data_IF_864067120524
#
_entry.id   IF_864067120524
#
_cell.length_a   1.000
_cell.length_b   1.000
_cell.length_c   1.000
_cell.angle_alpha   90.00
_cell.angle_beta   90.00
_cell.angle_gamma   90.00
#
_symmetry.space_group_name_H-M   'P 1'
#
loop_
_entity.id
_entity.type
_entity.pdbx_description
1 polymer ?
#
# COMPACT_ATOMS: atom_id res chain seq x y z
N UNK A 1 -8.76 2.37 -85.97
CA UNK A 1 -7.14 2.56 -86.39
C UNK A 1 -6.84 2.87 -85.11
N UNK A 2 -6.25 2.77 -83.87
CA UNK A 2 -5.61 1.77 -83.60
C UNK A 2 -5.73 0.97 -82.37
N UNK A 3 -5.97 0.16 -81.58
CA UNK A 3 -5.86 -0.28 -80.16
C UNK A 3 -4.58 -1.06 -80.17
N UNK A 4 -4.17 -0.29 -78.63
CA UNK A 4 -2.80 -0.84 -78.00
C UNK A 4 -3.20 -1.73 -77.21
N UNK A 5 -3.71 -3.12 -76.89
CA UNK A 5 -3.41 -3.67 -75.77
C UNK A 5 -2.34 -4.08 -75.44
N UNK A 6 -1.78 -4.00 -74.20
CA UNK A 6 -0.29 -4.24 -73.14
C UNK A 6 -0.88 -5.23 -72.86
N UNK A 7 -0.26 -6.28 -72.82
CA UNK A 7 -0.67 -7.79 -71.95
C UNK A 7 0.98 -7.80 -70.94
N UNK A 8 0.31 -7.40 -69.62
CA UNK A 8 1.48 -8.09 -68.53
C UNK A 8 1.57 -9.04 -67.78
N UNK A 9 2.64 -10.01 -68.42
CA UNK A 9 2.93 -11.32 -68.07
C UNK A 9 2.81 -11.74 -66.21
N UNK A 10 2.41 -12.62 -66.27
CA UNK A 10 1.96 -13.34 -64.93
C UNK A 10 3.95 -13.61 -64.91
N UNK A 11 3.83 -13.10 -63.33
CA UNK A 11 5.22 -13.63 -62.24
C UNK A 11 4.69 -14.64 -61.32
N UNK A 12 4.74 -15.45 -62.09
CA UNK A 12 4.50 -17.01 -60.64
C UNK A 12 5.94 -16.15 -59.67
N UNK A 13 5.38 -16.14 -58.26
CA UNK A 13 6.62 -15.89 -57.56
C UNK A 13 6.68 -17.38 -56.84
N UNK A 14 7.62 -18.29 -56.85
CA UNK A 14 7.69 -18.90 -55.43
C UNK A 14 7.10 -18.68 -53.99
N UNK A 15 6.26 -19.32 -53.84
CA UNK A 15 6.16 -19.39 -52.08
C UNK A 15 6.92 -20.50 -51.46
N UNK A 16 7.95 -19.92 -51.15
CA UNK A 16 8.44 -20.52 -50.08
C UNK A 16 8.01 -20.48 -49.08
N UNK A 17 7.44 -22.03 -48.60
CA UNK A 17 7.07 -21.85 -47.57
C UNK A 17 7.92 -21.60 -46.32
N UNK A 18 8.24 -20.79 -45.48
CA UNK A 18 8.93 -20.55 -44.72
C UNK A 18 8.52 -21.34 -43.21
N UNK A 19 9.09 -22.03 -42.77
CA UNK A 19 8.45 -22.60 -41.70
C UNK A 19 8.48 -21.93 -40.60
N UNK A 20 7.26 -21.95 -39.09
CA UNK A 20 7.74 -21.19 -38.62
C UNK A 20 8.75 -21.43 -37.59
N UNK A 21 9.80 -20.77 -37.68
CA UNK A 21 10.69 -20.52 -36.43
C UNK A 21 10.28 -20.44 -35.56
N UNK A 22 10.24 -21.65 -34.63
CA UNK A 22 9.70 -21.41 -33.34
C UNK A 22 10.77 -20.94 -32.41
N UNK A 23 9.99 -19.85 -31.88
CA UNK A 23 10.50 -18.53 -31.53
C UNK A 23 10.87 -18.75 -30.10
N UNK A 24 11.44 -19.88 -29.65
CA UNK A 24 11.87 -19.81 -28.12
C UNK A 24 13.16 -19.28 -27.12
N UNK A 25 13.61 -18.73 -28.38
CA UNK A 25 15.30 -18.32 -28.00
C UNK A 25 15.51 -16.81 -28.31
N UNK A 26 14.29 -16.01 -28.43
CA UNK A 26 14.65 -14.71 -28.66
C UNK A 26 14.62 -14.09 -26.92
N UNK A 27 14.07 -14.94 -25.76
CA UNK A 27 14.02 -14.14 -24.81
C UNK A 27 15.20 -13.80 -24.20
N UNK A 28 16.62 -14.42 -24.14
CA UNK A 28 17.86 -13.79 -23.58
C UNK A 28 18.63 -13.07 -24.45
N UNK A 29 17.84 -12.31 -25.16
CA UNK A 29 18.50 -10.91 -25.85
C UNK A 29 17.70 -9.75 -25.27
N UNK A 30 16.41 -9.71 -24.82
CA UNK A 30 15.74 -8.18 -24.30
C UNK A 30 15.63 -7.93 -23.17
N UNK A 31 17.18 -8.00 -22.39
CA UNK A 31 17.58 -7.89 -21.68
C UNK A 31 18.09 -6.15 -21.81
N UNK A 32 17.84 -5.55 -22.99
CA UNK A 32 19.24 -4.14 -23.33
C UNK A 32 18.27 -3.36 -23.65
N UNK A 33 16.76 -3.27 -23.80
CA UNK A 33 15.92 -1.84 -24.42
C UNK A 33 14.64 -1.56 -23.64
N UNK A 34 14.85 -2.37 -22.00
CA UNK A 34 13.58 -1.49 -21.44
C UNK A 34 14.17 -0.39 -20.83
N UNK A 35 13.34 0.90 -21.60
CA UNK A 35 13.28 2.30 -20.95
C UNK A 35 13.89 2.33 -19.31
N UNK A 36 14.48 3.47 -18.98
CA UNK A 36 14.68 3.31 -17.16
C UNK A 36 13.53 3.87 -16.59
N UNK A 37 13.49 3.30 -15.24
CA UNK A 37 12.02 3.80 -14.49
C UNK A 37 12.46 4.87 -14.00
N UNK A 38 11.76 6.35 -13.89
CA UNK A 38 11.29 7.42 -14.11
C UNK A 38 10.76 7.34 -12.45
N UNK A 39 11.68 8.36 -11.74
CA UNK A 39 10.53 8.90 -10.53
C UNK A 39 9.94 10.38 -10.77
N UNK A 40 9.01 10.67 -9.89
CA UNK A 40 8.49 11.91 -10.27
C UNK A 40 9.35 13.27 -10.24
N UNK A 41 8.97 14.26 -10.84
CA UNK A 41 10.35 15.30 -10.85
C UNK A 41 9.80 15.78 -9.69
N UNK A 42 9.20 16.07 -9.46
CA UNK A 42 8.47 16.90 -7.46
C UNK A 42 8.00 18.23 -8.51
N UNK A 43 8.35 18.12 -9.46
CA UNK A 43 7.87 19.65 -10.06
C UNK A 43 6.34 19.03 -10.74
N UNK A 44 5.37 19.88 -10.06
CA UNK A 44 4.11 19.91 -10.43
C UNK A 44 3.46 19.93 -11.83
N UNK A 45 2.59 19.10 -12.54
CA UNK A 45 2.67 18.77 -14.21
C UNK A 45 1.88 19.88 -14.10
N UNK A 46 2.11 21.52 -14.39
CA UNK A 46 1.56 22.24 -14.80
C UNK A 46 0.83 22.10 -16.43
N UNK A 47 0.05 22.22 -16.49
CA UNK A 47 -0.66 22.87 -17.83
C UNK A 47 -1.18 24.56 -17.86
N UNK A 48 -0.54 24.82 -19.18
CA UNK A 48 -0.65 26.19 -19.33
C UNK A 48 -2.52 25.98 -20.25
N UNK A 49 -3.83 26.59 -20.20
CA UNK A 49 -4.37 26.23 -20.48
C UNK A 49 -4.99 26.60 -22.68
N UNK A 50 -3.81 26.36 -23.02
CA UNK A 50 -3.90 26.43 -24.68
C UNK A 50 -2.84 25.35 -24.92
N UNK A 51 -2.84 24.04 -24.22
CA UNK A 51 -1.51 22.91 -24.68
C UNK A 51 -2.74 21.82 -24.07
N UNK A 52 -2.48 21.16 -24.58
CA UNK A 52 -3.22 19.73 -24.48
C UNK A 52 -2.14 19.17 -23.99
N UNK A 53 -2.40 18.35 -22.53
CA UNK A 53 -1.97 17.95 -21.99
C UNK A 53 -0.89 16.61 -22.37
N UNK A 54 -0.10 17.01 -22.51
CA UNK A 54 0.74 15.94 -22.76
C UNK A 54 1.41 15.17 -21.35
N UNK A 55 0.67 14.18 -20.84
CA UNK A 55 0.90 14.11 -19.30
C UNK A 55 2.17 12.75 -19.56
N UNK A 56 3.29 13.30 -19.77
CA UNK A 56 4.58 12.54 -19.77
C UNK A 56 4.97 11.93 -18.57
N UNK A 57 5.59 10.62 -18.85
CA UNK A 57 5.96 9.69 -17.92
C UNK A 57 7.19 10.43 -17.30
N UNK A 58 7.98 11.20 -17.40
CA UNK A 58 9.08 12.18 -16.97
C UNK A 58 8.58 13.44 -16.51
N UNK A 59 7.14 13.90 -16.23
CA UNK A 59 6.16 14.07 -15.58
C UNK A 59 5.82 13.52 -14.19
N UNK A 60 4.86 12.06 -14.37
CA UNK A 60 4.60 11.84 -13.78
C UNK A 60 5.12 10.32 -12.80
N UNK A 61 6.32 10.58 -13.30
CA UNK A 61 7.12 9.45 -13.00
C UNK A 61 6.49 7.87 -13.02
N UNK A 62 7.42 6.84 -13.88
CA UNK A 62 6.94 5.51 -14.05
C UNK A 62 5.36 5.12 -13.64
N UNK A 63 5.61 4.88 -12.41
CA UNK A 63 4.52 3.73 -11.61
C UNK A 63 3.26 4.65 -11.75
N UNK A 64 3.12 5.58 -11.61
CA UNK A 64 1.96 6.63 -12.12
C UNK A 64 1.37 6.99 -13.01
N UNK A 65 2.60 7.05 -14.04
CA UNK A 65 1.82 6.92 -15.56
C UNK A 65 1.48 5.10 -16.45
N UNK A 66 2.02 4.51 -15.43
CA UNK A 66 1.21 2.74 -16.32
C UNK A 66 -0.01 3.06 -15.21
N UNK A 67 -0.12 3.31 -14.26
CA UNK A 67 -1.21 3.06 -13.08
C UNK A 67 -2.17 4.25 -13.74
N UNK A 68 -2.35 5.24 -14.19
CA UNK A 68 -3.66 6.10 -14.58
C UNK A 68 -3.44 6.81 -15.98
N UNK A 69 -2.80 5.99 -17.02
CA UNK A 69 -3.24 5.87 -18.40
C UNK A 69 -4.30 5.14 -18.87
N UNK A 70 -5.14 5.70 -19.77
CA UNK A 70 -6.19 4.74 -20.13
C UNK A 70 -5.57 3.88 -21.29
N UNK A 71 -5.62 2.93 -21.03
CA UNK A 71 -4.91 1.88 -21.84
C UNK A 71 -5.85 1.24 -23.41
N UNK A 72 -7.09 1.90 -23.41
CA UNK A 72 -8.12 1.61 -24.41
C UNK A 72 -7.63 2.35 -25.19
N UNK A 73 -6.92 3.57 -25.63
CA UNK A 73 -6.39 4.77 -26.30
C UNK A 73 -5.57 4.07 -27.55
N UNK A 74 -6.10 4.49 -28.88
CA UNK A 74 -5.10 3.89 -30.08
C UNK A 74 -3.46 4.32 -30.22
N UNK A 75 -2.72 3.87 -30.44
CA UNK A 75 -1.22 4.15 -30.36
C UNK A 75 -0.88 4.10 -28.78
N UNK A 76 -0.88 3.05 -28.25
CA UNK A 76 0.12 2.95 -26.85
C UNK A 76 0.15 1.59 -27.49
N UNK A 77 1.72 1.73 -26.77
CA UNK A 77 2.68 0.20 -26.92
C UNK A 77 2.04 -0.91 -26.05
N UNK A 78 1.51 -0.52 -25.04
CA UNK A 78 0.89 -1.44 -24.22
C UNK A 78 -0.77 -1.48 -23.79
N UNK A 79 -0.85 -2.85 -23.45
CA UNK A 79 -2.34 -3.39 -23.27
C UNK A 79 -2.75 -3.10 -22.17
N UNK A 80 -1.56 -2.76 -20.97
CA UNK A 80 -2.15 -2.82 -19.68
C UNK A 80 -0.98 -2.52 -19.01
N UNK A 81 -1.22 -2.04 -17.34
CA UNK A 81 -0.33 -1.74 -16.05
C UNK A 81 0.72 -2.80 -16.19
N UNK A 82 0.63 -3.71 -16.10
CA UNK A 82 1.56 -5.39 -15.66
C UNK A 82 2.40 -4.95 -17.05
N UNK A 83 1.87 -4.75 -18.35
CA UNK A 83 2.67 -4.74 -19.36
C UNK A 83 4.01 -3.16 -19.49
N UNK A 84 3.43 -1.76 -18.87
CA UNK A 84 4.03 -1.25 -19.49
C UNK A 84 4.88 -1.03 -18.32
N UNK A 85 5.23 -1.86 -17.18
CA UNK A 85 5.65 -1.76 -15.81
C UNK A 85 6.91 -2.82 -16.28
N UNK A 86 6.41 -3.91 -16.78
CA UNK A 86 7.69 -4.53 -17.35
C UNK A 86 8.08 -4.70 -18.49
N UNK A 87 7.85 -3.40 -19.30
CA UNK A 87 8.88 -2.90 -20.53
C UNK A 87 9.76 -2.23 -19.91
N UNK A 88 9.64 -1.53 -18.61
CA UNK A 88 10.64 -0.66 -17.39
C UNK A 88 11.76 -1.36 -17.19
N UNK A 89 12.70 -0.59 -16.95
CA UNK A 89 13.61 -1.07 -15.58
C UNK A 89 12.95 -1.70 -14.91
N UNK A 90 13.61 -2.07 -13.92
CA UNK A 90 13.21 -2.69 -12.36
C UNK A 90 13.20 -0.79 -11.68
N UNK A 91 12.46 -0.17 -10.84
CA UNK A 91 12.67 0.34 -9.93
C UNK A 91 14.19 0.07 -9.65
N UNK A 92 14.93 1.34 -9.16
CA UNK A 92 16.34 1.34 -8.64
C UNK A 92 15.77 0.99 -7.29
N UNK A 93 16.56 -0.69 -6.94
CA UNK A 93 16.33 -0.98 -5.32
C UNK A 93 16.19 0.43 -4.61
N UNK A 94 14.62 0.72 -3.83
CA UNK A 94 14.85 2.07 -3.21
C UNK A 94 15.89 1.67 -2.52
N UNK A 95 17.12 2.62 -2.09
CA UNK A 95 17.78 3.09 -0.84
C UNK A 95 17.03 3.11 0.21
N UNK A 96 16.36 2.13 1.08
CA UNK A 96 14.98 2.75 1.30
C UNK A 96 15.56 4.43 1.76
N UNK A 97 14.26 4.96 1.61
CA UNK A 97 14.94 6.47 1.64
C UNK A 97 15.41 6.72 2.88
N UNK A 98 16.64 7.44 3.36
CA UNK A 98 17.11 6.87 4.89
C UNK A 98 15.77 7.27 5.70
N UNK A 99 15.29 6.24 6.33
CA UNK A 99 14.31 6.71 7.43
C UNK A 99 14.72 7.33 8.62
N UNK A 100 15.37 8.56 8.41
CA UNK A 100 15.69 9.85 8.76
C UNK A 100 13.59 10.62 8.64
N UNK A 101 12.74 9.89 8.88
CA UNK A 101 11.96 10.39 9.71
C UNK A 101 12.70 12.15 10.06
N UNK A 102 12.08 13.01 9.09
CA UNK A 102 12.37 14.37 8.94
C UNK A 102 12.38 14.85 10.56
N UNK A 103 13.24 15.88 11.16
CA UNK A 103 13.51 16.22 13.07
C UNK A 103 12.21 16.51 12.61
N UNK A 104 11.86 16.49 14.09
CA UNK A 104 11.02 17.66 14.77
C UNK A 104 10.91 18.76 15.40
N UNK A 105 10.39 19.45 14.61
CA UNK A 105 10.57 21.24 15.05
C UNK A 105 9.91 21.48 15.99
N UNK A 106 10.44 22.62 16.71
CA UNK A 106 9.69 23.18 17.42
C UNK A 106 8.92 24.76 16.68
N UNK A 107 7.89 25.26 17.43
CA UNK A 107 7.71 26.68 17.10
C UNK A 107 8.89 27.55 17.39
N UNK A 108 9.78 28.34 16.38
CA UNK A 108 10.30 29.15 16.31
C UNK A 108 10.30 29.92 17.41
N UNK A 109 9.16 30.44 18.43
CA UNK A 109 8.74 31.43 19.14
C UNK A 109 8.70 32.76 18.39
N UNK A 110 9.00 33.41 17.29
CA UNK A 110 8.86 34.44 16.48
C UNK A 110 7.53 34.02 15.77
N UNK A 111 7.04 35.40 15.89
CA UNK A 111 5.62 35.56 15.23
C UNK A 111 5.32 35.00 13.97
N UNK A 112 5.27 34.34 13.31
CA UNK A 112 4.88 33.45 11.81
C UNK A 112 4.46 35.47 10.85
N UNK A 113 5.61 35.90 10.79
CA UNK A 113 5.17 36.87 10.03
C UNK A 113 4.61 36.24 7.87
N UNK A 114 3.32 36.69 8.61
CA UNK A 114 2.78 36.84 6.82
C UNK A 114 2.95 37.90 6.00
N UNK A 115 3.69 37.96 5.12
CA UNK A 115 3.44 38.51 3.97
C UNK A 115 3.06 37.91 2.93
N UNK A 116 2.85 36.77 2.93
CA UNK A 116 2.28 35.75 1.75
C UNK A 116 0.70 35.52 2.28
N UNK A 117 -0.29 36.70 1.98
CA UNK A 117 -1.63 35.82 1.68
C UNK A 117 -2.36 35.49 0.83
N UNK A 118 -1.80 34.75 -0.16
CA UNK A 118 -2.14 34.08 -1.45
C UNK A 118 -1.28 32.63 -1.03
N UNK A 119 -0.41 32.20 -0.50
CA UNK A 119 -0.23 30.74 -0.60
C UNK A 119 -0.62 30.14 0.66
N UNK A 120 -1.56 30.66 1.86
CA UNK A 120 -2.11 29.82 2.82
C UNK A 120 -1.65 29.14 3.78
N UNK A 121 0.02 28.40 3.34
CA UNK A 121 0.21 27.41 4.24
C UNK A 121 1.68 28.02 4.69
N UNK A 122 1.59 27.99 6.50
CA UNK A 122 2.62 28.35 7.04
C UNK A 122 3.98 27.07 6.80
N UNK A 123 5.49 27.80 6.95
CA UNK A 123 6.05 26.55 7.00
C UNK A 123 6.10 25.82 8.17
N UNK A 124 6.76 24.88 7.95
CA UNK A 124 6.85 23.77 9.34
C UNK A 124 7.70 24.24 10.58
N UNK A 125 8.53 24.88 9.90
CA UNK A 125 10.10 25.64 10.68
C UNK A 125 9.02 26.76 11.34
N UNK A 126 8.67 27.43 11.11
CA UNK A 126 7.45 28.69 11.84
C UNK A 126 6.92 28.16 12.59
N UNK A 127 6.13 27.11 12.46
CA UNK A 127 4.24 26.54 13.32
C UNK A 127 4.94 25.67 14.09
N UNK A 128 6.14 24.77 13.69
CA UNK A 128 6.50 23.58 14.38
C UNK A 128 5.88 22.26 13.92
N UNK A 129 6.57 21.13 13.84
CA UNK A 129 6.25 19.85 13.41
C UNK A 129 4.69 19.53 14.11
N UNK A 130 3.91 19.73 15.13
CA UNK A 130 2.27 19.91 16.06
C UNK A 130 1.71 20.64 14.96
N UNK A 131 1.54 21.54 14.97
CA UNK A 131 1.09 22.60 14.27
C UNK A 131 0.67 22.33 12.59
N UNK A 132 2.04 22.32 12.20
CA UNK A 132 2.15 22.16 10.84
C UNK A 132 1.15 20.69 10.42
N UNK A 133 1.42 19.11 11.66
CA UNK A 133 0.64 18.52 10.84
C UNK A 133 -0.83 18.19 11.24
N UNK A 134 -1.17 19.11 12.24
CA UNK A 134 -3.14 19.49 12.43
C UNK A 134 -3.44 19.66 11.26
N UNK A 135 -2.67 20.96 10.23
CA UNK A 135 -3.10 21.25 8.85
C UNK A 135 -3.67 20.12 8.52
N UNK A 136 -3.26 18.93 8.33
CA UNK A 136 -3.71 17.73 7.65
C UNK A 136 -4.96 17.19 8.20
N UNK A 137 -5.27 17.27 8.80
CA UNK A 137 -6.69 16.71 9.64
C UNK A 137 -7.77 17.08 9.24
N UNK A 138 -7.53 18.46 8.61
CA UNK A 138 -8.88 18.96 8.07
C UNK A 138 -9.85 18.41 6.05
N UNK A 139 -10.84 18.81 6.08
CA UNK A 139 -11.32 18.26 4.94
C UNK A 139 -10.86 19.01 3.64
N UNK A 140 -9.70 20.01 3.52
CA UNK A 140 -9.34 20.60 2.72
C UNK A 140 -7.82 20.41 2.11
N UNK A 141 -7.51 18.91 2.30
CA UNK A 141 -5.92 18.92 2.09
C UNK A 141 -5.40 17.95 1.05
N UNK A 142 -5.19 18.38 -0.05
CA UNK A 142 -4.10 17.89 -0.78
C UNK A 142 -2.47 17.80 -0.96
N UNK A 143 -2.29 17.77 0.21
CA UNK A 143 -0.86 17.66 0.62
C UNK A 143 -0.06 16.54 0.64
N UNK A 144 0.83 15.87 0.57
CA UNK A 144 2.15 15.30 1.22
C UNK A 144 1.57 14.30 1.98
N UNK A 145 0.70 14.75 3.03
CA UNK A 145 0.01 13.53 3.98
C UNK A 145 -1.19 12.94 3.86
N UNK A 146 -1.35 12.09 4.47
CA UNK A 146 -3.19 11.56 4.25
C UNK A 146 -3.31 11.97 5.35
N UNK A 147 -3.21 12.47 6.39
CA UNK A 147 -3.53 12.40 7.79
C UNK A 147 -2.54 13.14 8.71
N UNK A 148 -3.06 14.02 9.61
CA UNK A 148 -1.85 14.81 10.72
C UNK A 148 -1.61 13.62 11.10
N UNK A 149 -1.53 12.22 11.73
CA UNK A 149 -0.96 11.19 12.34
C UNK A 149 -0.18 10.80 11.34
N UNK A 150 -0.13 10.19 9.66
CA UNK A 150 0.32 10.40 9.01
C UNK A 150 1.65 11.27 8.69
N UNK A 151 0.91 12.45 9.11
CA UNK A 151 2.76 13.72 9.34
C UNK A 151 3.57 13.32 9.62
N UNK A 152 3.14 13.12 11.28
CA UNK A 152 3.69 12.86 12.76
C UNK A 152 4.50 12.13 12.60
N UNK A 153 4.11 10.79 11.84
CA UNK A 153 4.74 9.15 11.89
C UNK A 153 5.40 9.73 10.80
N UNK A 154 5.95 10.42 9.89
CA UNK A 154 7.14 10.65 8.94
C UNK A 154 8.21 11.52 9.78
N UNK A 155 7.74 12.12 11.04
CA UNK A 155 8.62 12.52 11.78
C UNK A 155 9.43 11.84 12.56
N UNK A 156 10.50 12.63 13.45
CA UNK A 156 11.17 12.29 14.59
C UNK A 156 10.55 12.23 15.55
N UNK A 157 10.47 11.34 16.57
CA UNK A 157 9.96 11.63 18.02
C UNK A 157 9.72 13.17 18.40
N UNK A 158 9.17 13.73 18.90
CA UNK A 158 9.36 15.35 19.50
C UNK A 158 9.93 14.79 20.96
N UNK A 159 11.57 15.45 20.97
CA UNK A 159 12.25 14.80 21.91
C UNK A 159 12.14 15.66 23.44
N UNK A 160 11.16 16.52 23.49
CA UNK A 160 10.43 17.01 25.19
C UNK A 160 9.25 15.93 25.00
N UNK A 161 8.93 14.63 24.73
CA UNK A 161 7.49 14.01 24.74
C UNK A 161 7.91 13.32 25.64
N UNK A 162 7.92 12.81 26.91
CA UNK A 162 8.80 11.83 27.29
C UNK A 162 7.65 10.57 26.70
N UNK A 163 8.03 9.36 27.00
CA UNK A 163 7.45 8.74 25.85
C UNK A 163 6.22 8.30 26.57
N UNK A 164 5.28 8.49 28.08
CA UNK A 164 4.47 8.47 28.26
C UNK A 164 3.27 9.92 27.80
N UNK A 165 3.26 10.83 27.16
CA UNK A 165 2.77 11.80 27.29
C UNK A 165 1.96 11.89 26.04
N UNK A 166 1.88 10.80 24.84
CA UNK A 166 1.60 10.96 23.43
C UNK A 166 -0.42 10.39 23.54
N UNK A 167 -0.30 9.46 24.60
CA UNK A 167 -1.44 9.43 24.90
C UNK A 167 -2.53 9.88 25.67
N UNK A 168 -2.14 11.12 26.12
CA UNK A 168 -2.99 11.62 27.58
C UNK A 168 -2.92 10.92 28.31
N UNK A 169 -3.64 11.56 29.86
CA UNK A 169 -3.93 10.64 31.03
C UNK A 169 -4.36 9.53 31.19
N UNK A 170 -2.95 8.49 31.58
CA UNK A 170 -3.94 7.25 31.75
C UNK A 170 -5.09 7.16 31.88
N UNK A 171 -5.86 5.89 30.91
CA UNK A 171 -7.22 5.50 31.23
C UNK A 171 -7.52 4.85 32.42
N UNK A 172 -7.85 4.92 33.10
CA UNK A 172 -8.59 3.33 34.44
C UNK A 172 -8.39 2.41 33.60
N UNK A 173 -8.30 1.11 34.51
CA UNK A 173 -8.19 -0.34 34.46
C UNK A 173 -9.75 -0.56 34.07
N UNK A 174 -10.39 -0.89 33.08
CA UNK A 174 -11.48 -1.55 33.27
C UNK A 174 -11.78 -3.10 33.17
N UNK A 175 -12.46 -3.93 34.17
CA UNK A 175 -12.58 -5.28 34.70
C UNK A 175 -13.76 -5.79 33.85
N UNK A 176 -13.90 -6.32 32.45
CA UNK A 176 -14.86 -6.85 31.78
C UNK A 176 -15.86 -7.66 32.62
N UNK A 177 -17.06 -6.88 32.49
CA UNK A 177 -18.55 -7.88 33.05
C UNK A 177 -19.05 -8.79 32.68
N UNK A 178 -18.04 -10.04 32.69
CA UNK A 178 -18.52 -11.50 31.50
C UNK A 178 -20.51 -11.37 31.68
N UNK A 179 -20.85 -11.22 32.74
CA UNK A 179 -22.64 -11.58 33.15
C UNK A 179 -23.33 -10.50 32.87
N UNK A 180 -22.77 -9.15 32.40
CA UNK A 180 -23.53 -7.77 32.15
C UNK A 180 -24.52 -7.80 30.45
N UNK A 181 -25.02 -6.94 30.59
CA UNK A 181 -26.02 -6.63 29.48
C UNK A 181 -25.23 -6.52 28.12
N UNK A 182 -24.01 -6.52 28.19
CA UNK A 182 -23.46 -6.79 27.05
C UNK A 182 -23.12 -7.72 26.33
N UNK A 183 -24.21 -8.66 25.93
CA UNK A 183 -24.62 -9.97 25.37
C UNK A 183 -25.83 -9.65 24.42
N UNK A 184 -26.15 -8.38 25.07
CA UNK A 184 -28.09 -8.22 24.22
C UNK A 184 -27.87 -7.33 22.74
N UNK A 185 -26.33 -6.36 23.11
CA UNK A 185 -26.25 -5.56 22.08
C UNK A 185 -24.88 -5.79 21.08
N UNK A 186 -24.81 -6.06 20.25
CA UNK A 186 -23.67 -6.38 19.01
C UNK A 186 -22.62 -5.73 19.15
N UNK A 187 -23.15 -4.33 19.04
CA UNK A 187 -22.25 -3.12 18.96
C UNK A 187 -20.93 -3.01 20.09
N UNK A 188 -22.29 -2.70 21.37
CA UNK A 188 -21.68 -2.58 22.97
C UNK A 188 -20.68 -3.82 23.48
N UNK A 189 -20.82 -5.19 22.55
CA UNK A 189 -20.16 -6.74 23.02
C UNK A 189 -18.80 -6.20 22.76
N UNK A 190 -18.36 -5.14 21.57
CA UNK A 190 -16.50 -5.29 21.33
C UNK A 190 -16.01 -3.51 22.31
N UNK A 191 -16.78 -3.21 22.93
CA UNK A 191 -16.02 -2.29 24.01
C UNK A 191 -15.62 -2.69 24.73
N UNK A 192 -14.66 -1.35 25.19
CA UNK A 192 -13.42 -1.88 26.29
C UNK A 192 -14.46 -2.09 27.89
N UNK A 193 -15.53 -1.30 28.23
CA UNK A 193 -16.20 -1.91 29.51
C UNK A 193 -17.12 -2.83 29.64
N UNK A 194 -17.17 -3.52 28.39
CA UNK A 194 -17.79 -4.80 28.23
C UNK A 194 -16.34 -6.22 28.18
N UNK A 195 -15.46 -6.26 27.44
CA UNK A 195 -14.81 -7.09 27.50
C UNK A 195 -13.73 -6.94 28.46
N UNK A 196 -13.32 -5.61 29.12
CA UNK A 196 -12.64 -5.27 29.63
C UNK A 196 -10.93 -4.81 28.95
N UNK A 197 -10.12 -4.22 29.78
CA UNK A 197 -8.73 -3.38 29.13
C UNK A 197 -8.12 -4.80 28.43
N UNK A 198 -7.84 -6.09 29.50
CA UNK A 198 -6.95 -6.63 28.61
C UNK A 198 -7.83 -7.50 27.19
N UNK A 199 -8.81 -7.99 27.55
CA UNK A 199 -9.38 -8.40 26.32
C UNK A 199 -9.51 -7.80 25.31
N UNK A 200 -9.97 -6.39 25.58
CA UNK A 200 -10.09 -5.64 24.52
C UNK A 200 -8.35 -4.90 23.71
N UNK A 201 -7.57 -4.48 24.58
CA UNK A 201 -6.41 -4.46 24.05
C UNK A 201 -5.83 -5.49 23.47
N UNK A 202 -5.85 -6.81 23.81
CA UNK A 202 -5.95 -8.28 22.76
C UNK A 202 -6.22 -8.37 21.47
N UNK A 203 -6.88 -7.18 20.63
CA UNK A 203 -7.68 -7.71 19.80
C UNK A 203 -7.02 -7.00 18.63
N UNK A 204 -6.06 -5.69 19.03
CA UNK A 204 -5.18 -5.10 18.55
C UNK A 204 -3.87 -5.68 17.51
N UNK A 205 -3.80 -7.17 18.35
CA UNK A 205 -2.52 -7.97 17.81
C UNK A 205 -3.27 -8.33 16.66
N UNK A 206 -4.28 -8.39 16.74
CA UNK A 206 -5.00 -9.74 15.27
C UNK A 206 -5.66 -9.14 14.28
N UNK A 207 -5.50 -7.50 14.26
CA UNK A 207 -6.29 -7.38 12.81
C UNK A 207 -5.24 -5.60 12.03
N UNK A 208 -5.63 -6.15 10.75
CA UNK A 208 -5.27 -5.27 10.32
C UNK A 208 -5.86 -3.87 9.59
N UNK A 209 -6.71 -3.40 10.95
CA UNK A 209 -7.62 -2.18 10.98
C UNK A 209 -6.90 -1.04 11.13
N UNK A 210 -7.53 -0.06 10.25
CA UNK A 210 -7.22 1.54 11.08
C UNK A 210 -7.42 1.87 12.02
N UNK A 211 -7.21 1.48 13.24
CA UNK A 211 -7.08 1.44 14.83
C UNK A 211 -6.25 2.36 15.27
N UNK A 212 -6.52 3.03 16.26
CA UNK A 212 -5.67 4.14 17.00
C UNK A 212 -4.69 3.10 17.75
N UNK A 213 -4.51 1.78 18.43
CA UNK A 213 -3.43 0.96 18.59
C UNK A 213 -2.60 0.33 17.18
N UNK A 214 -1.62 0.30 17.15
CA UNK A 214 -0.90 -0.59 16.29
C UNK A 214 -0.82 -2.09 17.15
N UNK A 215 -0.42 -1.98 18.48
CA UNK A 215 -0.30 -3.32 18.91
C UNK A 215 -1.22 -3.66 20.36
N UNK A 216 -1.67 -4.68 21.01
CA UNK A 216 -2.10 -4.98 22.33
C UNK A 216 -1.08 -4.41 23.11
N UNK A 217 0.22 -3.85 23.48
CA UNK A 217 1.54 -3.42 24.07
C UNK A 217 0.85 -1.78 24.32
N UNK A 218 0.67 -1.29 23.44
CA UNK A 218 0.74 -0.16 23.45
C UNK A 218 -0.63 0.33 23.72
N UNK A 219 -1.95 -0.26 23.61
CA UNK A 219 -2.94 0.18 24.01
C UNK A 219 -2.91 -0.61 25.53
N UNK A 220 -2.20 -1.43 26.04
CA UNK A 220 -2.23 -1.32 27.53
C UNK A 220 -1.22 -0.14 28.11
N UNK A 221 -0.16 0.05 27.60
CA UNK A 221 0.76 1.54 27.48
C UNK A 221 -0.23 3.08 27.88
N UNK A 222 -1.53 3.02 27.58
CA UNK A 222 -2.51 4.07 27.54
C UNK A 222 -2.95 3.59 29.15
N UNK A 223 -3.28 2.73 29.57
CA UNK A 223 -4.07 1.80 30.81
C UNK A 223 -3.10 2.40 31.69
N UNK A 224 -3.76 2.70 33.15
CA UNK A 224 -3.24 2.09 34.35
C UNK A 224 -3.00 0.62 34.47
N UNK A 225 -1.82 0.76 35.45
CA UNK A 225 -1.54 -1.02 35.43
C UNK A 225 -2.83 -1.59 36.18
N UNK A 226 -3.06 -3.03 35.43
CA UNK A 226 -4.33 -3.92 36.15
C UNK A 226 -3.69 -3.88 37.76
N UNK A 227 -4.95 -3.79 38.82
CA UNK A 227 -5.14 -3.80 40.41
C UNK A 227 -5.06 -4.93 40.32
N UNK A 228 -5.18 -6.07 39.61
CA UNK A 228 -5.05 -7.64 40.63
C UNK A 228 -3.89 -8.09 40.49
N UNK A 229 -2.74 -7.38 39.50
CA UNK A 229 -1.38 -7.38 39.30
C UNK A 229 -0.82 -6.92 40.40
N UNK A 230 -1.26 -5.40 40.50
CA UNK A 230 -0.87 -4.40 41.53
C UNK A 230 -0.83 -4.69 43.23
N UNK A 231 -1.53 -5.83 43.27
CA UNK A 231 -2.07 -6.34 44.36
C UNK A 231 -1.08 -7.68 44.62
N UNK A 232 -0.86 -7.95 44.19
CA UNK A 232 -0.01 -9.05 44.07
C UNK A 232 1.71 -8.68 45.40
N UNK A 233 1.29 -9.32 46.33
CA UNK A 233 2.51 -9.43 47.48
C UNK A 233 3.57 -9.68 46.62
N UNK A 234 4.44 -9.69 46.78
CA UNK A 234 5.86 -10.46 46.26
C UNK A 234 6.37 -11.99 46.72
N UNK A 235 5.10 -12.74 46.42
CA UNK A 235 5.21 -13.95 46.99
C UNK A 235 6.53 -14.21 46.69
N UNK A 236 7.89 -14.36 47.25
CA UNK A 236 9.11 -14.76 46.56
C UNK A 236 8.72 -16.69 46.52
N UNK A 237 7.80 -16.76 45.88
CA UNK A 237 8.15 -17.99 45.44
C UNK A 237 9.20 -18.46 44.31
N UNK A 238 10.25 -19.34 44.00
CA UNK A 238 11.13 -19.23 42.95
C UNK A 238 10.56 -19.95 41.93
N UNK A 239 10.52 -19.41 40.73
CA UNK A 239 9.97 -19.55 39.67
C UNK A 239 10.96 -20.51 39.47
N UNK A 240 10.02 -21.56 39.97
CA UNK A 240 10.52 -23.09 39.37
C UNK A 240 9.99 -23.13 38.01
N UNK A 241 10.64 -23.40 36.97
CA UNK A 241 10.45 -23.18 35.12
C UNK A 241 9.20 -24.89 35.68
N UNK A 242 8.28 -24.57 35.77
CA UNK A 242 7.77 -25.98 35.16
C UNK A 242 7.06 -26.00 33.65
N UNK A 243 8.84 -26.75 33.14
CA UNK A 243 9.09 -26.86 31.55
C UNK A 243 7.65 -27.74 31.71
N UNK A 244 6.78 -27.58 30.79
CA UNK A 244 5.40 -28.47 30.29
C UNK A 244 6.06 -30.18 29.85
N UNK A 245 5.89 -31.14 30.99
CA UNK A 245 6.65 -32.54 30.41
C UNK A 245 6.18 -32.66 28.54
N UNK A 246 7.23 -32.80 28.11
CA UNK A 246 7.11 -33.01 26.05
C UNK A 246 6.58 -34.81 26.61
N UNK A 247 5.51 -34.67 26.34
CA UNK A 247 5.29 -36.58 25.83
C UNK A 247 5.19 -36.48 24.21
N UNK A 248 6.52 -37.10 24.01
CA UNK A 248 6.59 -37.62 23.03
C UNK A 248 5.72 -39.67 22.94
N UNK A 249 5.00 -38.67 21.61
CA UNK A 249 4.08 -39.97 20.92
C UNK A 249 5.22 -40.09 20.00
N UNK A 250 5.61 -41.87 19.55
CA UNK A 250 6.04 -42.71 19.08
C UNK A 250 5.26 -42.75 18.07
N UNK A 251 5.49 -41.64 17.09
CA UNK A 251 4.09 -41.77 15.17
C UNK A 251 4.88 -42.71 14.85
N UNK A 252 4.16 -44.11 14.21
CA UNK A 252 4.42 -45.44 14.07
C UNK A 252 4.46 -44.87 12.06
N UNK A 253 4.90 -44.97 11.32
CA UNK A 253 4.95 -44.51 10.04
C UNK A 253 4.08 -45.40 9.58
N UNK A 254 3.58 -45.21 8.74
CA UNK A 254 2.67 -46.02 7.15
C UNK A 254 2.48 -44.70 6.23
N UNK A 255 3.52 -45.18 5.44
CA UNK A 255 3.76 -44.56 3.83
C UNK A 255 2.10 -44.59 2.98
N UNK A 256 1.59 -43.58 2.57
CA UNK A 256 0.53 -43.34 1.69
C UNK A 256 1.03 -42.65 0.37
N UNK A 257 0.92 -43.12 -0.98
CA UNK A 257 2.11 -42.17 -2.13
C UNK A 257 0.85 -41.69 -2.49
N UNK A 258 0.89 -40.01 -2.36
CA UNK A 258 -0.29 -39.27 -2.83
C UNK A 258 0.13 -39.33 -4.24
N UNK A 259 -1.05 -39.67 -5.20
CA UNK A 259 -1.41 -39.05 -6.21
C UNK A 259 -1.61 -38.01 -6.83
N UNK A 260 -1.18 -37.44 -7.88
CA UNK A 260 -0.92 -36.40 -8.23
C UNK A 260 -2.30 -35.59 -8.87
N UNK A 261 -3.30 -34.58 -8.41
CA UNK A 261 -4.41 -34.43 -9.10
C UNK A 261 -4.47 -34.28 -10.85
N UNK A 262 -4.72 -34.17 -11.54
CA UNK A 262 -4.94 -34.18 -13.02
C UNK A 262 -5.02 -32.54 -13.37
N UNK A 263 -4.29 -32.35 -14.28
CA UNK A 263 -4.55 -31.05 -14.78
C UNK A 263 -5.40 -30.89 -15.65
N UNK A 264 -6.37 -29.83 -15.20
CA UNK A 264 -7.81 -29.44 -15.65
C UNK A 264 -7.39 -28.45 -16.68
N UNK A 265 -7.04 -28.73 -18.25
CA UNK A 265 -7.20 -27.56 -19.40
C UNK A 265 -8.44 -27.11 -19.55
N UNK A 266 -8.54 -26.24 -19.11
CA UNK A 266 -9.24 -25.14 -19.22
C UNK A 266 -9.14 -24.56 -20.67
N UNK A 267 -9.46 -24.87 -21.80
CA UNK A 267 -10.48 -24.47 -23.05
C UNK A 267 -11.22 -22.87 -22.83
N UNK A 268 -10.59 -21.92 -23.45
CA UNK A 268 -11.42 -20.73 -23.46
C UNK A 268 -12.40 -21.02 -24.35
N UNK A 269 -13.36 -20.36 -24.09
CA UNK A 269 -14.48 -20.11 -24.58
C UNK A 269 -14.49 -19.33 -26.18
N UNK A 270 -14.81 -19.84 -27.09
CA UNK A 270 -14.74 -19.05 -28.35
C UNK A 270 -15.98 -18.31 -28.22
N UNK A 271 -15.70 -16.77 -27.77
CA UNK A 271 -16.73 -16.08 -27.89
C UNK A 271 -17.29 -15.63 -29.68
N UNK A 272 -18.43 -15.70 -29.76
CA UNK A 272 -19.07 -15.49 -30.91
C UNK A 272 -19.24 -13.95 -31.18
N UNK A 273 -18.96 -13.14 -32.03
CA UNK A 273 -19.17 -12.31 -32.23
C UNK A 273 -20.53 -11.97 -32.60
N UNK A 274 -21.49 -11.24 -32.19
CA UNK A 274 -22.88 -11.07 -32.87
C UNK A 274 -22.73 -9.76 -33.38
N UNK A 275 -23.11 -9.37 -34.56
CA UNK A 275 -23.11 -8.34 -35.74
C UNK A 275 -24.69 -7.60 -35.03
N UNK A 276 -24.31 -6.62 -34.08
CA UNK A 276 -25.05 -5.54 -34.22
C UNK A 276 -25.53 -4.96 -35.36
N UNK A 277 -26.49 -5.75 -36.22
CA UNK A 277 -26.90 -4.30 -37.52
C UNK A 277 -27.66 -3.20 -37.02
N UNK A 278 -27.22 -1.93 -37.04
CA UNK A 278 -27.87 -1.05 -37.17
C UNK A 278 -28.60 -0.56 -38.55
N UNK A 279 -30.00 -0.43 -38.51
CA UNK A 279 -30.47 -0.35 -39.79
C UNK A 279 -31.04 1.24 -39.07
N UNK A 280 -30.98 2.05 -40.14
CA UNK A 280 -31.60 3.63 -40.56
C UNK A 280 -31.97 4.45 -38.95
#
# INVERSE_FOLDING_TARGET
>A
MKYAVASFFALEGFFAAAAPLSDKNHRLAVASTRKPFLEPSGQPCYSTPEIKIVVSEECLGTLKFCKQFDWSRPGLEFANETECLGSRQPAPARTPAPSGEKPFLRPSGKPCSLPLALSGVASEECLGTREYCKQFGGPRVRLEYKSERACLESREPDPDEKPSTLWGPKLSWLEGDPFGDCHLNLELSQSEECLGTELWCAQFDRKDKDQDFKSAEQCLGTREPNPKLAQGKPNNRPFAQDKPPIREKPSTTNGRPTQAPPVATNKPPKGGVDKLIFTD
#
